data_IF_316760254662
#
_entry.id   IF_316760254662
#
_cell.length_a   1.000
_cell.length_b   1.000
_cell.length_c   1.000
_cell.angle_alpha   90.00
_cell.angle_beta   90.00
_cell.angle_gamma   90.00
#
_symmetry.space_group_name_H-M   'P 1'
#
loop_
_entity.id
_entity.type
_entity.pdbx_description
1 polymer ?
#
# COMPACT_ATOMS: atom_id res chain seq x y z
N UNK A 1 17.28 -15.85 -3.91
CA UNK A 1 17.48 -14.74 -4.70
C UNK A 1 17.97 -14.36 -5.92
N UNK A 2 17.55 -13.32 -7.17
CA UNK A 2 18.17 -13.46 -8.22
C UNK A 2 19.89 -13.88 -8.74
N UNK A 3 20.36 -13.17 -7.21
CA UNK A 3 22.51 -12.92 -7.45
C UNK A 3 22.75 -14.12 -6.75
N UNK A 4 21.67 -15.05 -5.80
CA UNK A 4 21.81 -16.04 -5.20
C UNK A 4 21.80 -17.47 -6.39
N UNK A 5 21.21 -17.14 -7.30
CA UNK A 5 21.28 -18.07 -8.42
C UNK A 5 22.54 -17.76 -9.55
N UNK A 6 23.11 -16.80 -9.50
CA UNK A 6 24.41 -16.43 -10.70
C UNK A 6 23.60 -15.04 -11.94
N UNK A 7 22.42 -14.58 -11.12
CA UNK A 7 21.93 -13.68 -12.72
C UNK A 7 22.39 -12.21 -11.79
N UNK A 8 22.78 -11.83 -12.69
CA UNK A 8 23.47 -10.82 -12.44
C UNK A 8 21.98 -9.54 -13.04
N UNK A 9 21.52 -8.67 -12.34
CA UNK A 9 20.54 -7.57 -13.17
C UNK A 9 20.78 -6.19 -12.86
N UNK A 10 20.64 -5.83 -14.16
CA UNK A 10 21.20 -4.26 -13.82
C UNK A 10 19.96 -3.18 -13.52
N UNK A 11 20.53 -2.17 -13.05
CA UNK A 11 19.13 -1.13 -12.56
C UNK A 11 18.05 -1.06 -13.65
N UNK A 12 18.49 -1.03 -15.05
CA UNK A 12 17.38 -0.50 -15.41
C UNK A 12 16.62 -2.01 -16.32
N UNK A 13 17.29 -2.72 -16.20
CA UNK A 13 16.29 -4.33 -15.75
C UNK A 13 15.22 -4.36 -14.84
N UNK A 14 15.78 -4.61 -13.87
CA UNK A 14 15.17 -4.12 -12.37
C UNK A 14 13.94 -2.68 -12.75
N UNK A 15 14.20 -1.26 -13.54
CA UNK A 15 13.60 -0.60 -13.37
C UNK A 15 12.16 -1.13 -14.77
N UNK A 16 12.08 -1.85 -15.78
CA UNK A 16 11.52 -2.34 -16.40
C UNK A 16 10.37 -3.27 -16.36
N UNK A 17 10.87 -4.41 -15.84
CA UNK A 17 10.29 -5.14 -14.58
C UNK A 17 9.15 -4.14 -13.56
N UNK A 18 9.93 -3.27 -12.98
CA UNK A 18 8.86 -3.07 -11.98
C UNK A 18 8.15 -1.86 -12.64
N UNK A 19 8.08 -1.31 -14.14
CA UNK A 19 6.87 -0.90 -15.12
C UNK A 19 5.97 -2.17 -15.66
N UNK A 20 6.52 -3.30 -15.54
CA UNK A 20 6.21 -4.35 -16.69
C UNK A 20 5.00 -5.05 -15.90
N UNK A 21 5.35 -5.19 -14.14
CA UNK A 21 4.99 -6.09 -13.20
C UNK A 21 4.24 -5.14 -12.02
N UNK A 22 4.84 -4.22 -11.62
CA UNK A 22 4.31 -3.87 -10.77
C UNK A 22 2.81 -3.29 -10.84
N UNK A 23 2.28 -3.30 -11.60
CA UNK A 23 0.63 -2.98 -10.81
C UNK A 23 0.08 -4.90 -11.06
N UNK A 24 1.00 -5.89 -11.31
CA UNK A 24 0.33 -6.91 -10.97
C UNK A 24 1.03 -7.30 -9.48
N UNK A 25 2.01 -7.20 -9.56
CA UNK A 25 2.76 -7.47 -7.67
C UNK A 25 2.05 -6.62 -6.85
N UNK A 26 1.54 -5.55 -6.87
CA UNK A 26 1.04 -4.51 -6.01
C UNK A 26 -0.67 -5.32 -6.12
N UNK A 27 -1.32 -5.71 -7.55
CA UNK A 27 -2.89 -6.57 -7.16
C UNK A 27 -3.13 -7.98 -6.15
N UNK A 28 -1.54 -8.65 -6.13
CA UNK A 28 -1.49 -9.52 -5.44
C UNK A 28 -1.45 -9.75 -4.38
N UNK A 29 -0.45 -8.23 -3.82
CA UNK A 29 -0.21 -7.90 -2.85
C UNK A 29 -1.34 -7.42 -1.54
N UNK A 30 -2.60 -7.00 -2.44
CA UNK A 30 -3.47 -6.52 -2.37
C UNK A 30 -4.66 -7.37 -1.87
N UNK A 31 -4.73 -8.65 -2.27
CA UNK A 31 -5.92 -9.82 -2.24
C UNK A 31 -5.93 -10.33 -0.85
N UNK A 32 -5.35 -9.88 0.11
CA UNK A 32 -5.85 -10.35 1.42
C UNK A 32 -7.34 -10.37 1.47
N UNK A 33 -7.83 -11.59 1.62
CA UNK A 33 -9.22 -11.72 1.59
C UNK A 33 -9.74 -11.00 3.29
N UNK A 34 -11.25 -10.36 3.14
CA UNK A 34 -11.90 -9.23 3.97
C UNK A 34 -12.11 -10.80 5.41
N UNK A 35 -11.14 -10.33 6.45
CA UNK A 35 -11.32 -11.04 7.83
C UNK A 35 -12.66 -10.35 9.05
N UNK A 36 -13.73 -10.82 9.50
CA UNK A 36 -14.20 -10.07 10.27
C UNK A 36 -13.82 -9.56 11.67
N UNK A 37 -12.43 -10.34 11.90
CA UNK A 37 -11.43 -10.42 13.38
C UNK A 37 -10.34 -9.16 12.74
N UNK A 38 -9.99 -8.82 11.46
CA UNK A 38 -9.01 -7.79 11.23
C UNK A 38 -9.24 -6.54 12.10
N UNK A 39 -7.52 -6.30 12.92
CA UNK A 39 -7.69 -5.00 13.06
C UNK A 39 -7.29 -4.50 11.65
N UNK A 40 -7.16 -2.81 11.79
CA UNK A 40 -6.98 -2.14 10.87
C UNK A 40 -5.85 -0.91 11.25
N UNK A 41 -4.64 -0.91 10.86
CA UNK A 41 -4.14 0.33 11.31
C UNK A 41 -4.11 1.71 10.38
N UNK A 42 -4.76 2.85 10.18
CA UNK A 42 -4.38 3.43 9.44
C UNK A 42 -3.01 4.66 9.49
N UNK A 43 -2.08 4.56 9.14
CA UNK A 43 -0.85 5.74 9.25
C UNK A 43 -1.23 6.68 7.97
N UNK A 44 -0.35 8.20 8.91
CA UNK A 44 0.43 9.08 7.44
C UNK A 44 1.59 8.97 7.69
N UNK A 45 2.08 8.50 6.53
CA UNK A 45 3.61 8.71 6.17
C UNK A 45 3.98 9.84 5.38
N UNK A 46 5.21 10.52 5.64
CA UNK A 46 5.81 11.67 4.75
C UNK A 46 6.94 11.21 3.66
N UNK A 47 6.92 10.46 2.72
CA UNK A 47 8.05 9.91 1.54
C UNK A 47 7.85 11.30 0.50
N UNK A 48 9.34 10.92 -0.11
CA UNK A 48 9.62 11.55 -0.81
C UNK A 48 10.43 11.08 -2.07
N UNK A 49 9.85 11.75 -3.19
CA UNK A 49 9.80 11.25 -4.36
C UNK A 49 10.05 11.80 -5.19
N UNK A 50 11.26 12.00 -6.22
CA UNK A 50 11.67 12.60 -7.05
C UNK A 50 12.15 13.94 -5.99
N UNK A 51 12.45 14.53 -5.34
CA UNK A 51 12.95 15.15 -4.52
C UNK A 51 11.94 16.18 -4.08
N UNK A 52 10.78 15.21 -3.87
CA UNK A 52 9.43 15.91 -3.92
C UNK A 52 8.39 15.66 -2.45
N UNK A 53 8.67 16.09 -1.43
CA UNK A 53 7.89 15.54 -0.18
C UNK A 53 5.98 15.52 -0.36
N UNK A 54 5.74 14.06 -0.05
CA UNK A 54 4.58 13.77 -0.29
C UNK A 54 3.91 12.90 0.65
N UNK A 55 2.72 13.25 1.13
CA UNK A 55 2.12 12.69 2.45
C UNK A 55 1.07 11.37 1.78
N UNK A 56 1.45 10.16 2.37
CA UNK A 56 1.50 9.06 1.80
C UNK A 56 0.09 8.57 3.16
N UNK A 57 -1.00 8.17 2.64
CA UNK A 57 -2.10 7.44 3.67
C UNK A 57 -1.90 6.01 3.31
N UNK A 58 -1.65 5.17 4.26
CA UNK A 58 -1.45 3.92 4.09
C UNK A 58 -2.37 3.05 5.23
N UNK A 59 -3.45 2.38 4.84
CA UNK A 59 -4.04 1.45 5.79
C UNK A 59 -2.97 0.02 5.44
N UNK A 60 -2.87 -0.72 6.75
CA UNK A 60 -2.58 -1.92 7.28
C UNK A 60 -3.06 -2.75 7.96
N UNK A 61 -3.71 -4.14 7.82
CA UNK A 61 -3.91 -4.70 8.87
C UNK A 61 -2.99 -5.00 10.06
N UNK A 62 -3.17 -5.61 10.81
CA UNK A 62 -2.39 -6.86 12.03
C UNK A 62 -1.20 -7.36 11.56
N UNK A 63 -1.41 -7.74 10.39
CA UNK A 63 -0.31 -9.11 10.53
C UNK A 63 0.71 -7.79 9.56
N UNK A 64 0.42 -6.79 8.97
CA UNK A 64 1.64 -5.78 8.12
C UNK A 64 0.88 -6.08 6.71
N UNK A 65 -0.33 -6.56 6.49
CA UNK A 65 -0.63 -6.31 4.81
C UNK A 65 -1.20 -5.09 4.57
N UNK A 66 -0.87 -4.59 3.58
CA UNK A 66 -1.25 -2.99 2.43
C UNK A 66 -2.52 -3.19 1.76
N UNK A 67 -3.73 -3.02 2.96
CA UNK A 67 -4.88 -3.39 2.14
C UNK A 67 -5.08 -1.89 1.32
N UNK A 68 -4.90 -0.72 1.21
CA UNK A 68 -4.97 0.12 0.56
C UNK A 68 -4.25 1.39 0.70
N UNK A 69 -3.61 2.17 -0.37
CA UNK A 69 -2.92 3.71 -0.12
C UNK A 69 -3.21 4.53 -1.09
N UNK A 70 -2.93 5.98 -0.66
CA UNK A 70 -2.95 7.28 -1.34
C UNK A 70 -2.04 8.54 -1.16
N UNK A 71 -1.54 8.28 -2.11
CA UNK A 71 0.18 9.15 -2.45
C UNK A 71 -0.87 10.83 -2.22
N UNK A 72 -0.40 11.88 -1.72
CA UNK A 72 -1.15 13.01 -1.96
C UNK A 72 0.24 14.00 -2.01
N UNK A 73 0.25 15.38 -2.82
CA UNK A 73 1.05 16.24 -2.52
C UNK A 73 0.88 17.07 -1.38
N UNK A 74 -0.03 17.32 -0.92
CA UNK A 74 -0.31 18.08 0.65
C UNK A 74 -1.04 16.89 1.39
N UNK A 75 -0.79 17.61 2.84
CA UNK A 75 -1.15 17.13 3.63
C UNK A 75 -3.19 16.80 3.97
N UNK A 76 -3.73 16.23 3.64
CA UNK A 76 -5.05 16.21 3.31
C UNK A 76 -5.77 15.13 4.06
N UNK A 77 -6.66 15.19 4.86
CA UNK A 77 -7.47 14.22 6.02
C UNK A 77 -8.62 13.99 5.10
N UNK A 78 -9.11 14.62 4.15
CA UNK A 78 -10.39 14.16 3.05
C UNK A 78 -9.55 13.00 2.33
N UNK A 79 -8.62 12.87 2.35
CA UNK A 79 -7.58 11.81 1.18
C UNK A 79 -8.26 10.38 2.24
N UNK A 80 -7.69 10.50 3.77
CA UNK A 80 -7.41 9.28 4.49
C UNK A 80 -9.51 9.00 4.67
N UNK A 81 -10.35 9.84 4.84
CA UNK A 81 -11.56 9.78 4.61
C UNK A 81 -12.00 9.02 2.70
N UNK A 82 -11.28 9.24 2.05
CA UNK A 82 -11.39 8.60 0.36
C UNK A 82 -11.25 7.40 0.59
N UNK A 83 -9.85 7.33 1.22
CA UNK A 83 -8.95 5.76 1.51
C UNK A 83 -10.11 4.88 2.30
N UNK A 84 -10.56 4.84 3.81
CA UNK A 84 -11.27 4.20 4.16
C UNK A 84 -12.93 4.08 3.46
N UNK A 85 -13.38 4.79 2.76
CA UNK A 85 -14.75 4.77 2.38
C UNK A 85 -14.38 3.73 0.75
N UNK A 86 -13.29 4.12 0.18
CA UNK A 86 -12.92 3.17 -0.89
C UNK A 86 -12.15 1.34 -0.40
N UNK A 87 -11.90 1.68 0.79
CA UNK A 87 -11.23 0.22 1.25
C UNK A 87 -12.58 -0.79 1.85
N UNK A 88 -13.46 0.00 2.74
CA UNK A 88 -14.73 -0.37 3.61
C UNK A 88 -15.56 -1.06 1.83
N UNK A 89 -15.65 -0.39 0.53
CA UNK A 89 -16.78 -1.13 -0.14
C UNK A 89 -16.06 -2.18 -1.23
N UNK A 90 -13.84 -1.94 -0.70
CA UNK A 90 -13.72 -3.39 -1.60
C UNK A 90 -13.63 -4.41 -0.68
N UNK A 91 -13.35 -4.35 0.53
CA UNK A 91 -13.94 -5.26 1.22
C UNK A 91 -15.17 -5.91 1.52
N UNK A 92 -16.37 -5.29 1.51
CA UNK A 92 -17.77 -5.25 2.09
C UNK A 92 -17.94 -5.72 3.58
N UNK A 93 -16.85 -5.59 3.86
CA UNK A 93 -16.67 -5.61 5.81
C UNK A 93 -16.25 -4.64 6.63
N UNK A 94 -16.85 -4.64 7.79
CA UNK A 94 -15.94 -3.93 8.67
C UNK A 94 -15.23 -3.86 9.49
N UNK A 95 -13.86 -3.85 9.97
CA UNK A 95 -13.00 -4.55 10.34
C UNK A 95 -13.26 -4.46 11.94
N UNK A 96 -13.28 -5.18 13.05
CA UNK A 96 -13.45 -5.23 14.07
C UNK A 96 -13.40 -4.18 15.16
N UNK A 97 -12.23 -3.85 14.38
CA UNK A 97 -11.12 -2.06 14.86
C UNK A 97 -9.96 -1.94 14.52
N UNK A 98 -10.44 -0.64 14.59
CA UNK A 98 -9.66 0.58 13.90
C UNK A 98 -8.75 1.63 14.60
N UNK A 99 -7.66 1.53 14.23
CA UNK A 99 -6.42 2.19 15.17
C UNK A 99 -6.09 3.17 14.23
N UNK A 100 -6.00 4.69 14.69
CA UNK A 100 -5.02 5.54 14.07
C UNK A 100 -4.13 6.63 15.16
N UNK A 101 -3.29 6.94 14.23
CA UNK A 101 -1.87 7.65 15.10
C UNK A 101 -2.69 9.15 15.25
#
# INVERSE_FOLDING_TARGET
MLLERGIVVSYETSRRWGIKFGLDCARCLRRKPPCRNDVWYLKEVVVTIARQKLWLWRAVDQDGYVLDEIVQSRRNTKAAKRLLTRLLKKQGLAPKRMITD
#
